data_IF_963284969871
#
_entry.id   IF_963284969871
#
_cell.length_a   1.000
_cell.length_b   1.000
_cell.length_c   1.000
_cell.angle_alpha   90.00
_cell.angle_beta   90.00
_cell.angle_gamma   90.00
#
_symmetry.space_group_name_H-M   'P 1'
#
loop_
_entity.id
_entity.type
_entity.pdbx_description
1 polymer ?
#
# COMPACT_ATOMS: atom_id res chain seq x y z
N UNK A 1 10.61 -16.79 1.30
CA UNK A 1 9.43 -16.94 0.80
C UNK A 1 8.40 -17.87 1.64
N UNK A 2 7.30 -16.65 2.16
CA UNK A 2 6.82 -16.47 3.06
C UNK A 2 5.83 -18.08 3.27
N UNK A 3 5.21 -18.74 4.25
CA UNK A 3 4.59 -20.29 3.91
C UNK A 3 3.21 -19.71 3.76
N UNK A 4 2.63 -19.05 2.63
CA UNK A 4 1.36 -18.58 2.25
C UNK A 4 0.08 -19.51 1.83
N UNK A 5 0.87 -20.94 2.00
CA UNK A 5 0.32 -22.15 1.43
C UNK A 5 -0.21 -22.54 2.95
N UNK A 6 0.23 -21.99 4.20
CA UNK A 6 -0.22 -22.49 5.62
C UNK A 6 -1.07 -20.79 6.01
N UNK A 7 -1.04 -19.86 5.61
CA UNK A 7 -1.71 -19.02 5.41
C UNK A 7 -3.26 -18.85 4.92
N UNK A 8 -2.36 -19.12 3.68
CA UNK A 8 -4.06 -19.71 3.08
C UNK A 8 -4.87 -21.16 4.06
N UNK A 9 -4.09 -21.98 4.40
CA UNK A 9 -5.06 -22.27 4.89
C UNK A 9 -6.00 -22.46 6.33
N UNK A 10 -5.24 -21.68 7.06
CA UNK A 10 -6.04 -20.94 8.20
C UNK A 10 -7.21 -19.76 8.00
N UNK A 11 -6.46 -19.27 6.51
CA UNK A 11 -7.90 -18.03 6.64
C UNK A 11 -9.10 -18.71 5.93
N UNK A 12 -8.31 -19.74 5.13
CA UNK A 12 -9.88 -20.79 4.97
C UNK A 12 -10.76 -21.82 5.65
N UNK A 13 -9.95 -21.95 6.64
CA UNK A 13 -10.83 -22.68 8.17
C UNK A 13 -11.51 -21.62 8.85
N UNK A 14 -10.22 -20.06 8.94
CA UNK A 14 -11.44 -19.19 9.52
C UNK A 14 -12.92 -18.93 8.55
N UNK A 15 -12.43 -19.01 7.85
CA UNK A 15 -13.35 -18.53 6.62
C UNK A 15 -14.80 -19.20 6.91
N UNK A 16 -14.16 -20.35 6.82
CA UNK A 16 -15.85 -22.07 6.59
C UNK A 16 -16.61 -21.84 8.17
N UNK A 17 -15.79 -21.14 9.58
CA UNK A 17 -16.11 -21.30 10.82
C UNK A 17 -17.09 -19.68 11.02
N UNK A 18 -16.67 -18.67 10.32
CA UNK A 18 -17.75 -17.86 10.32
C UNK A 18 -19.01 -17.74 9.38
N UNK A 19 -18.76 -18.58 8.14
CA UNK A 19 -19.63 -18.89 7.47
C UNK A 19 -21.13 -19.51 7.99
N UNK A 20 -20.85 -21.03 8.71
CA UNK A 20 -21.35 -21.30 9.62
C UNK A 20 -21.81 -20.62 10.62
N UNK A 21 -21.22 -19.79 11.61
CA UNK A 21 -21.83 -18.92 12.63
C UNK A 21 -22.31 -17.38 12.34
N UNK A 22 -22.43 -17.46 11.06
CA UNK A 22 -22.69 -15.70 11.46
C UNK A 22 -23.44 -15.86 9.96
N UNK A 23 -24.88 -14.93 10.17
CA UNK A 23 -25.56 -14.59 8.91
C UNK A 23 -24.91 -13.96 7.26
N UNK A 24 -25.51 -14.14 6.46
CA UNK A 24 -24.64 -13.70 4.86
C UNK A 24 -24.17 -12.66 4.85
N UNK A 25 -24.79 -11.55 5.27
CA UNK A 25 -24.10 -9.94 5.15
C UNK A 25 -23.28 -9.53 6.60
N UNK A 26 -22.83 -10.82 7.33
CA UNK A 26 -22.13 -9.94 8.25
C UNK A 26 -20.45 -9.38 8.29
N UNK A 27 -19.78 -8.25 8.53
CA UNK A 27 -18.68 -7.77 8.16
C UNK A 27 -17.24 -8.53 8.28
N UNK A 28 -17.50 -9.32 9.23
CA UNK A 28 -16.54 -10.58 9.16
C UNK A 28 -16.41 -11.44 7.79
N UNK A 29 -17.21 -11.64 7.43
CA UNK A 29 -17.18 -12.59 6.24
C UNK A 29 -16.54 -11.65 4.83
N UNK A 30 -16.84 -10.40 4.80
CA UNK A 30 -16.28 -9.39 3.68
C UNK A 30 -14.93 -9.44 4.60
N UNK A 31 -14.34 -9.51 5.60
CA UNK A 31 -12.57 -9.66 6.31
C UNK A 31 -12.34 -10.63 5.98
N UNK A 32 -12.84 -11.65 5.78
CA UNK A 32 -12.19 -13.22 5.44
C UNK A 32 -11.83 -13.36 4.30
N UNK A 33 -12.62 -13.10 3.30
CA UNK A 33 -13.03 -12.81 2.23
C UNK A 33 -11.59 -11.48 1.13
N UNK A 34 -11.46 -10.63 1.81
CA UNK A 34 -10.25 -9.97 1.39
C UNK A 34 -9.01 -10.27 1.98
N UNK A 35 -8.90 -11.06 2.85
CA UNK A 35 -7.81 -11.62 3.79
C UNK A 35 -7.25 -12.68 2.61
N UNK A 36 -8.11 -13.47 2.34
CA UNK A 36 -7.67 -14.65 1.36
C UNK A 36 -7.60 -14.01 0.04
N UNK A 37 -8.09 -13.03 -0.31
CA UNK A 37 -8.06 -12.31 -1.77
C UNK A 37 -6.32 -11.74 -1.62
N UNK A 38 -5.95 -11.39 -0.39
CA UNK A 38 -4.59 -10.84 0.09
C UNK A 38 -3.64 -11.91 -0.46
N UNK A 39 -3.96 -13.14 0.35
CA UNK A 39 -2.89 -13.82 -0.02
C UNK A 39 -2.58 -14.47 -1.21
N UNK A 40 -3.83 -15.06 -1.81
CA UNK A 40 -3.63 -14.82 -3.44
C UNK A 40 -2.91 -13.61 -4.05
N UNK A 41 -3.37 -12.57 -3.85
CA UNK A 41 -2.63 -10.95 -4.43
C UNK A 41 -0.84 -11.13 -4.08
N UNK A 42 -0.88 -11.88 -2.99
CA UNK A 42 0.54 -11.68 -2.62
C UNK A 42 1.64 -13.42 -2.90
N UNK A 43 1.30 -13.94 -3.45
CA UNK A 43 1.39 -15.35 -4.33
C UNK A 43 1.51 -15.16 -5.71
N UNK A 44 0.67 -13.69 -6.30
CA UNK A 44 0.56 -13.56 -7.42
C UNK A 44 -0.53 -14.16 -8.68
N UNK A 45 -1.34 -14.67 -7.65
CA UNK A 45 -2.81 -15.57 -8.07
C UNK A 45 -3.62 -14.26 -8.52
N UNK A 46 -3.70 -13.24 -9.04
CA UNK A 46 -4.38 -11.97 -9.07
C UNK A 46 -5.63 -12.59 -9.75
N UNK A 47 -5.87 -13.47 -10.69
CA UNK A 47 -7.92 -13.48 -10.85
C UNK A 47 -8.07 -14.13 -9.42
N UNK A 48 -7.56 -15.32 -9.15
CA UNK A 48 -8.39 -15.57 -7.73
C UNK A 48 -8.25 -14.30 -6.72
N UNK A 49 -7.28 -13.44 -6.74
CA UNK A 49 -7.44 -12.30 -5.36
C UNK A 49 -8.52 -11.76 -5.84
N UNK A 50 -9.15 -10.99 -7.03
CA UNK A 50 -10.31 -10.28 -7.54
C UNK A 50 -11.41 -10.73 -7.49
N UNK A 51 -11.46 -12.30 -7.13
CA UNK A 51 -12.48 -13.06 -6.97
C UNK A 51 -12.99 -12.90 -5.80
N UNK A 52 -11.82 -13.43 -4.45
CA UNK A 52 -12.32 -13.17 -3.05
C UNK A 52 -12.50 -11.96 -2.79
N UNK A 53 -11.93 -10.87 -3.23
CA UNK A 53 -12.46 -9.21 -2.82
C UNK A 53 -13.23 -8.78 -4.11
N UNK A 54 -14.26 -9.66 -4.94
CA UNK A 54 -15.38 -9.39 -5.03
C UNK A 54 -16.36 -9.92 -4.42
N UNK A 55 -16.59 -10.71 -3.77
CA UNK A 55 -17.18 -11.22 -2.80
C UNK A 55 -17.48 -10.69 -1.69
N UNK A 56 -16.04 -10.27 -1.14
CA UNK A 56 -15.85 -9.64 0.04
C UNK A 56 -16.74 -8.05 0.01
N UNK A 57 -17.07 -7.32 -1.35
CA UNK A 57 -17.17 -6.01 -1.52
C UNK A 57 -18.92 -5.99 -1.80
N UNK A 58 -19.44 -7.55 -2.18
CA UNK A 58 -20.95 -7.57 -2.75
C UNK A 58 -21.46 -7.93 -0.82
N UNK A 59 -20.66 -8.58 0.06
CA UNK A 59 -21.16 -8.68 1.57
C UNK A 59 -21.19 -7.15 2.01
N UNK A 60 -20.07 -6.61 1.71
CA UNK A 60 -20.01 -4.94 2.63
C UNK A 60 -20.89 -3.98 1.93
N UNK A 61 -21.25 -4.39 0.26
CA UNK A 61 -22.09 -3.16 -0.24
C UNK A 61 -23.86 -3.49 0.06
N UNK A 62 -23.88 -5.01 0.51
CA UNK A 62 -25.34 -5.56 0.85
C UNK A 62 -25.67 -4.59 2.92
N UNK A 63 -24.50 -4.99 3.57
CA UNK A 63 -24.42 -4.93 5.12
C UNK A 63 -24.37 -2.88 5.42
N UNK A 64 -23.65 -2.38 4.26
CA UNK A 64 -23.08 -0.86 4.66
C UNK A 64 -23.82 0.02 3.64
N UNK A 65 -24.17 1.31 4.45
CA UNK A 65 -24.53 2.40 3.44
C UNK A 65 -23.71 2.50 2.22
N UNK A 66 -23.62 3.27 1.12
CA UNK A 66 -23.07 3.29 -0.30
C UNK A 66 -21.79 4.29 0.24
N UNK A 67 -21.61 5.14 1.25
CA UNK A 67 -20.84 5.91 1.46
C UNK A 67 -19.54 5.55 3.01
N UNK A 68 -19.81 4.01 3.05
CA UNK A 68 -19.10 3.49 4.51
C UNK A 68 -17.95 3.47 3.81
N UNK A 69 -16.93 4.14 4.93
CA UNK A 69 -15.05 4.14 4.52
C UNK A 69 -14.95 2.30 3.78
N UNK A 70 -15.66 1.45 5.07
CA UNK A 70 -14.80 0.08 4.40
C UNK A 70 -15.31 -0.02 3.23
N UNK A 71 -16.28 0.49 1.96
CA UNK A 71 -16.16 0.23 0.57
C UNK A 71 -14.72 0.77 0.16
N UNK A 72 -14.35 1.42 -0.05
CA UNK A 72 -13.01 2.42 -0.39
C UNK A 72 -11.67 1.48 -0.01
N UNK A 73 -11.99 0.74 1.38
CA UNK A 73 -10.87 -0.06 1.89
C UNK A 73 -11.09 -1.57 0.56
N UNK A 74 -11.63 -1.49 0.46
CA UNK A 74 -12.38 -3.06 -0.46
C UNK A 74 -11.35 -2.28 -1.89
N UNK A 75 -11.97 -1.32 -2.59
CA UNK A 75 -11.44 -0.65 -3.74
C UNK A 75 -9.88 -0.34 -4.01
N UNK A 76 -9.57 -0.34 -2.47
CA UNK A 76 -7.83 0.21 -2.44
C UNK A 76 -7.07 -1.55 -2.70
N UNK A 77 -7.68 -2.57 -1.89
CA UNK A 77 -7.33 -4.25 -2.70
C UNK A 77 -7.39 -4.61 -3.63
N UNK A 78 -8.65 -3.98 -4.98
CA UNK A 78 -8.71 -3.78 -6.02
C UNK A 78 -7.18 -3.50 -6.90
N UNK A 79 -7.73 -1.93 -6.60
CA UNK A 79 -6.01 -1.29 -7.20
C UNK A 79 -4.82 -1.92 -6.76
N UNK A 80 -4.74 -2.56 -5.50
CA UNK A 80 -3.06 -2.82 -5.33
C UNK A 80 -3.09 -4.15 -6.06
N UNK A 81 -3.83 -5.05 -6.41
CA UNK A 81 -3.78 -5.90 -7.40
C UNK A 81 -3.44 -5.61 -9.01
N UNK A 82 -4.63 -4.48 -9.33
CA UNK A 82 -4.32 -4.05 -10.52
C UNK A 82 -3.21 -3.26 -11.23
N UNK A 83 -2.36 -3.27 -10.20
CA UNK A 83 -1.09 -2.44 -10.11
C UNK A 83 0.28 -2.97 -10.16
N UNK A 84 -0.20 -4.58 -9.23
CA UNK A 84 0.81 -5.68 -9.57
C UNK A 84 0.73 -6.60 -10.87
N UNK A 85 -0.56 -6.72 -11.71
CA UNK A 85 -0.86 -7.17 -13.00
C UNK A 85 -0.29 -5.98 -13.90
N UNK A 86 -0.24 -4.75 -13.70
CA UNK A 86 0.45 -3.65 -14.61
C UNK A 86 -0.81 -2.97 -15.59
N UNK A 87 -2.02 -3.28 -14.90
CA UNK A 87 -3.46 -2.83 -15.39
C UNK A 87 -3.25 -1.39 -14.62
N UNK A 88 -2.72 -0.35 -15.07
CA UNK A 88 -2.85 0.95 -14.63
C UNK A 88 -4.25 1.33 -14.69
N UNK A 89 -4.81 1.53 -15.40
CA UNK A 89 -6.44 1.97 -15.84
C UNK A 89 -7.23 1.29 -14.97
N UNK A 90 -7.30 0.20 -15.37
CA UNK A 90 -8.40 -0.61 -13.70
C UNK A 90 -7.70 0.13 -12.00
N UNK A 91 -6.59 0.07 -11.79
CA UNK A 91 -5.80 0.74 -10.63
C UNK A 91 -6.72 1.96 -10.76
N UNK A 92 -6.08 2.97 -11.23
CA UNK A 92 -7.16 4.25 -11.28
C UNK A 92 -8.07 4.41 -11.73
N UNK A 93 -8.97 3.48 -11.97
CA UNK A 93 -10.63 3.38 -11.80
C UNK A 93 -10.81 3.20 -10.47
N UNK A 94 -10.33 2.16 -9.78
CA UNK A 94 -10.33 1.79 -8.53
C UNK A 94 -10.13 2.98 -7.10
N UNK A 95 -9.08 3.27 -7.70
CA UNK A 95 -8.83 4.85 -6.70
C UNK A 95 -9.68 5.54 -6.70
N UNK A 96 -10.11 5.82 -7.75
CA UNK A 96 -11.40 7.03 -7.98
C UNK A 96 -12.37 6.38 -7.39
N UNK A 97 -13.07 5.16 -7.15
CA UNK A 97 -13.92 4.83 -6.45
C UNK A 97 -13.94 5.03 -4.84
N UNK A 98 -12.62 4.42 -4.41
CA UNK A 98 -12.23 5.01 -3.23
C UNK A 98 -12.42 6.42 -2.76
N UNK A 99 -11.44 7.19 -3.41
CA UNK A 99 -11.62 8.72 -3.29
C UNK A 99 -13.07 9.17 -3.38
N UNK A 100 -13.74 8.54 -4.20
CA UNK A 100 -14.99 9.70 -3.99
C UNK A 100 -16.23 8.65 -2.59
N UNK A 101 -15.83 7.83 -2.78
CA UNK A 101 -15.99 7.26 -1.15
C UNK A 101 -15.99 8.45 0.20
N UNK A 102 -14.49 8.04 0.40
CA UNK A 102 -13.87 9.01 1.25
C UNK A 102 -14.60 10.30 1.14
N UNK A 103 -14.86 11.10 0.25
CA UNK A 103 -15.19 12.33 0.11
C UNK A 103 -16.10 12.63 0.12
N UNK A 104 -17.13 11.48 0.36
CA UNK A 104 -18.54 11.74 0.89
C UNK A 104 -18.52 11.35 2.11
N UNK A 105 -17.84 10.41 2.71
CA UNK A 105 -17.72 10.08 4.37
C UNK A 105 -17.06 10.84 5.21
N UNK A 106 -15.59 11.90 4.60
CA UNK A 106 -14.79 12.65 5.29
C UNK A 106 -14.57 13.42 4.42
N UNK A 107 -14.24 14.90 5.64
CA UNK A 107 -13.67 16.07 5.29
C UNK A 107 -12.04 15.93 4.20
N UNK A 108 -11.58 16.79 3.90
CA UNK A 108 -10.43 16.93 3.49
C UNK A 108 -9.50 17.05 4.17
N UNK A 109 -8.43 16.27 4.08
CA UNK A 109 -7.33 15.82 5.03
C UNK A 109 -7.02 14.84 6.05
N UNK A 110 -8.20 13.80 6.26
CA UNK A 110 -8.83 13.20 6.80
C UNK A 110 -7.44 11.89 6.51
N UNK A 111 -6.73 10.99 7.82
CA UNK A 111 -6.11 9.82 7.70
C UNK A 111 -6.30 8.76 6.58
N UNK A 112 -7.71 8.93 6.32
CA UNK A 112 -8.49 7.87 5.46
C UNK A 112 -7.88 8.18 4.14
N UNK A 113 -7.37 9.05 3.52
CA UNK A 113 -6.76 9.62 2.16
C UNK A 113 -5.24 9.30 1.73
N UNK A 114 -4.68 8.91 2.92
CA UNK A 114 -3.15 8.59 2.51
C UNK A 114 -2.72 7.55 2.46
N UNK A 115 -3.77 6.36 2.23
CA UNK A 115 -3.75 5.32 1.75
C UNK A 115 -3.71 5.28 0.01
N UNK A 116 -4.94 5.97 -0.07
CA UNK A 116 -5.70 5.90 -1.69
C UNK A 116 -4.20 7.08 -2.37
N UNK A 117 -4.01 8.19 -1.88
CA UNK A 117 -2.35 8.91 -2.89
C UNK A 117 -1.29 8.21 -2.47
N UNK A 118 -1.17 7.05 -1.55
CA UNK A 118 -0.01 6.24 -1.50
C UNK A 118 0.05 5.32 -2.67
N UNK A 119 -1.03 4.60 -3.12
CA UNK A 119 -1.62 4.03 -4.26
C UNK A 119 -1.47 4.78 -5.72
N UNK A 120 -2.15 6.26 -5.76
CA UNK A 120 -1.85 6.81 -6.69
C UNK A 120 -0.84 7.05 -6.88
N UNK A 121 0.15 7.14 -6.04
CA UNK A 121 1.88 7.94 -6.40
C UNK A 121 2.69 6.91 -7.12
N UNK A 122 2.07 5.62 -6.26
CA UNK A 122 2.56 4.27 -6.71
C UNK A 122 1.96 4.10 -8.09
N UNK A 123 0.99 3.87 -8.70
CA UNK A 123 0.80 3.83 -9.63
C UNK A 123 1.19 4.63 -10.86
N UNK A 124 1.28 6.00 -10.78
CA UNK A 124 2.15 6.91 -11.45
C UNK A 124 3.12 6.70 -11.72
N UNK A 125 4.07 6.44 -10.35
CA UNK A 125 5.61 6.33 -10.57
C UNK A 125 5.17 4.95 -11.72
N UNK A 126 4.83 3.52 -11.79
CA UNK A 126 5.12 2.75 -12.06
C UNK A 126 4.61 2.93 -14.30
N UNK A 127 3.75 4.25 -13.93
CA UNK A 127 3.15 4.78 -15.56
C UNK A 127 4.51 5.75 -16.18
N UNK A 128 5.75 5.80 -15.33
CA UNK A 128 6.72 6.70 -14.99
C UNK A 128 6.02 8.33 -15.54
N UNK A 129 4.89 8.34 -15.12
CA UNK A 129 4.74 9.50 -14.52
C UNK A 129 5.19 10.15 -12.91
N UNK A 130 6.40 10.46 -12.37
CA UNK A 130 7.20 10.72 -11.88
C UNK A 130 6.42 12.27 -11.81
N UNK A 131 6.05 13.37 -12.29
CA UNK A 131 5.66 14.90 -11.32
C UNK A 131 4.24 13.84 -10.63
N UNK A 132 3.50 13.32 -11.35
CA UNK A 132 2.00 12.60 -10.32
C UNK A 132 2.52 12.19 -9.71
N UNK A 133 3.37 11.13 -9.55
CA UNK A 133 4.17 10.45 -8.04
C UNK A 133 4.03 11.24 -7.09
N UNK A 134 5.27 11.86 -7.20
CA UNK A 134 5.90 12.90 -6.45
C UNK A 134 4.62 13.52 -5.63
N UNK A 135 3.72 14.48 -6.74
CA UNK A 135 2.58 15.38 -5.66
C UNK A 135 1.43 14.07 -5.20
N UNK A 136 1.43 12.94 -4.95
CA UNK A 136 0.13 12.10 -4.89
C UNK A 136 1.17 11.41 -3.54
N UNK A 137 2.70 11.41 -3.40
CA UNK A 137 3.13 11.21 -2.38
C UNK A 137 3.32 12.05 -1.06
N UNK A 138 3.77 13.39 -1.57
CA UNK A 138 3.56 14.77 -1.18
C UNK A 138 2.21 14.44 -0.42
N UNK A 139 1.35 14.69 -1.05
CA UNK A 139 -0.20 14.75 -0.20
C UNK A 139 -0.49 13.44 0.41
N UNK A 140 -0.23 12.06 0.56
CA UNK A 140 0.13 11.25 1.64
C UNK A 140 1.25 11.76 2.64
N UNK A 141 1.98 12.07 2.85
CA UNK A 141 2.79 12.66 3.45
C UNK A 141 2.15 13.75 4.90
N UNK A 142 1.83 14.85 3.56
CA UNK A 142 1.62 15.75 4.89
C UNK A 142 -0.09 15.54 5.84
N UNK A 143 -0.43 14.82 4.79
CA UNK A 143 -1.64 13.74 5.61
C UNK A 143 -1.20 13.21 6.84
N UNK A 144 -0.36 12.25 6.77
CA UNK A 144 0.78 11.52 8.09
C UNK A 144 1.27 12.16 8.70
N UNK A 145 1.96 13.37 8.75
CA UNK A 145 2.96 14.31 9.20
C UNK A 145 2.00 15.08 10.31
N UNK A 146 0.30 15.35 9.46
CA UNK A 146 -0.70 16.31 10.21
C UNK A 146 -1.42 14.66 11.53
N UNK A 147 -1.92 13.99 11.25
CA UNK A 147 -2.44 12.85 11.48
C UNK A 147 -1.71 11.63 12.75
N UNK A 148 -0.58 11.32 12.66
CA UNK A 148 0.26 10.30 12.73
C UNK A 148 1.41 10.76 13.67
N UNK A 149 1.49 10.18 15.11
CA UNK A 149 2.49 10.50 15.85
C UNK A 149 4.19 11.16 15.09
N UNK A 150 5.13 11.47 15.29
CA UNK A 150 6.56 12.07 15.15
C UNK A 150 6.98 10.37 14.89
N UNK A 151 7.73 10.18 13.26
CA UNK A 151 8.51 8.78 12.90
C UNK A 151 7.55 7.39 13.36
N UNK A 152 6.25 7.79 12.58
CA UNK A 152 5.22 7.04 12.37
C UNK A 152 6.33 5.94 10.93
N UNK A 153 5.60 4.73 11.13
CA UNK A 153 6.52 4.03 10.10
C UNK A 153 5.69 4.12 8.83
N UNK A 154 4.60 4.55 8.80
CA UNK A 154 3.96 5.13 7.50
C UNK A 154 5.05 6.37 6.83
N UNK A 155 5.21 7.22 7.47
CA UNK A 155 6.29 8.49 7.25
C UNK A 155 7.30 7.83 6.36
N UNK A 156 8.34 6.66 6.90
CA UNK A 156 9.22 6.25 6.10
C UNK A 156 9.32 5.62 4.75
N UNK A 157 7.72 5.15 4.78
CA UNK A 157 7.30 4.15 3.45
C UNK A 157 7.34 5.11 2.87
N UNK A 158 6.44 6.41 3.26
CA UNK A 158 5.70 7.50 2.51
C UNK A 158 7.11 8.47 1.90
N UNK A 159 8.59 8.30 2.74
CA UNK A 159 9.71 9.06 2.45
C UNK A 159 10.68 8.23 1.41
N UNK A 160 10.85 6.53 1.68
CA UNK A 160 11.10 5.45 0.66
C UNK A 160 10.80 5.81 -0.88
N UNK A 161 9.54 6.05 -1.09
CA UNK A 161 8.61 5.96 -2.24
C UNK A 161 9.07 7.26 -2.65
N UNK A 162 9.40 8.42 -2.24
CA UNK A 162 9.79 9.68 -2.60
C UNK A 162 10.88 9.35 -3.15
N UNK A 163 11.76 9.00 -2.28
CA UNK A 163 14.09 8.63 -2.69
C UNK A 163 13.63 7.86 -3.90
N UNK A 164 12.80 6.91 -3.93
CA UNK A 164 12.61 6.05 -5.21
C UNK A 164 11.90 6.76 -6.52
N UNK A 165 11.28 7.71 -6.44
CA UNK A 165 10.90 8.47 -7.53
C UNK A 165 11.98 9.17 -7.72
N UNK A 166 12.63 10.06 -6.59
CA UNK A 166 13.74 10.87 -7.41
C UNK A 166 14.99 9.76 -7.96
N UNK A 167 15.17 9.05 -7.59
CA UNK A 167 16.53 7.91 -7.62
C UNK A 167 16.02 7.43 -9.17
N UNK A 168 14.69 7.08 -10.01
CA UNK A 168 14.36 6.99 -11.04
C UNK A 168 14.83 8.19 -11.98
N UNK A 169 14.57 9.74 -11.57
CA UNK A 169 14.52 10.64 -12.23
C UNK A 169 16.61 11.17 -12.44
N UNK A 170 17.26 10.80 -11.81
CA UNK A 170 18.43 10.44 -11.66
C UNK A 170 18.63 11.85 -10.90
N UNK A 171 17.65 12.15 -9.86
CA UNK A 171 17.91 13.08 -8.67
C UNK A 171 18.79 12.69 -7.41
N UNK A 172 19.94 12.18 -7.64
CA UNK A 172 20.58 11.35 -6.10
C UNK A 172 20.45 11.75 -5.19
N UNK A 173 20.95 13.10 -5.30
CA UNK A 173 20.79 13.88 -3.85
C UNK A 173 19.79 14.09 -2.61
N UNK A 174 18.76 13.96 -3.78
CA UNK A 174 17.35 14.12 -3.57
C UNK A 174 16.95 12.67 -2.77
N UNK A 175 17.21 12.12 -3.65
CA UNK A 175 16.58 10.48 -2.93
C UNK A 175 17.39 9.90 -2.08
N UNK A 176 19.13 9.99 -1.65
CA UNK A 176 19.22 9.77 -0.60
C UNK A 176 18.82 10.53 0.13
N UNK A 177 18.79 11.53 0.36
CA UNK A 177 17.97 12.72 1.61
C UNK A 177 16.71 12.10 1.99
N UNK A 178 15.68 11.48 1.04
CA UNK A 178 14.81 10.40 1.80
C UNK A 178 15.03 9.55 2.46
N UNK A 179 15.56 8.47 1.58
CA UNK A 179 16.11 7.39 1.78
C UNK A 179 16.99 7.88 3.32
N UNK A 180 17.31 8.15 3.79
CA UNK A 180 17.89 8.87 5.09
C UNK A 180 17.12 9.00 5.91
N UNK A 181 16.30 9.76 5.90
CA UNK A 181 14.92 10.28 6.83
C UNK A 181 14.10 9.04 6.81
N UNK A 182 13.87 7.87 5.80
CA UNK A 182 13.03 6.96 6.10
C UNK A 182 13.85 6.09 7.36
N UNK A 183 15.36 5.99 6.69
CA UNK A 183 16.14 4.88 7.73
C UNK A 183 16.51 5.44 9.45
N UNK A 184 16.60 6.96 9.40
CA UNK A 184 16.10 7.27 10.36
C UNK A 184 15.18 7.22 11.35
N UNK A 185 13.74 6.92 10.64
CA UNK A 185 12.44 6.37 11.39
C UNK A 185 12.62 5.25 11.77
N UNK A 186 12.95 4.93 10.49
CA UNK A 186 13.34 3.00 11.19
C UNK A 186 14.25 2.23 12.50
N UNK A 187 15.35 3.54 12.36
CA UNK A 187 16.33 2.89 13.65
C UNK A 187 15.88 3.34 14.75
N UNK A 188 14.70 3.86 14.72
CA UNK A 188 14.43 4.84 16.08
C UNK A 188 12.93 3.78 16.70
N UNK A 189 12.43 3.31 15.70
CA UNK A 189 11.50 2.42 16.22
C UNK A 189 12.00 1.16 16.52
N UNK A 190 10.94 0.70 16.94
CA UNK A 190 11.56 -0.70 17.06
C UNK A 190 10.97 -1.80 15.87
N UNK A 191 11.70 -1.40 14.29
CA UNK A 191 10.81 -1.73 13.36
C UNK A 191 10.90 -3.69 13.14
N UNK A 192 10.46 -3.85 12.11
CA UNK A 192 11.41 -5.04 11.53
C UNK A 192 12.48 -4.80 10.85
N UNK A 193 13.73 -5.37 11.09
CA UNK A 193 14.99 -5.76 10.66
C UNK A 193 15.35 -5.33 8.97
N UNK A 194 14.06 -5.67 8.49
CA UNK A 194 14.07 -6.14 7.09
C UNK A 194 13.62 -4.55 6.37
N UNK A 195 13.25 -4.11 7.21
CA UNK A 195 12.72 -2.74 6.30
C UNK A 195 14.08 -1.70 6.58
N UNK A 196 14.90 -1.56 7.66
CA UNK A 196 16.25 -1.20 7.79
C UNK A 196 17.10 -1.62 6.42
N UNK A 197 16.87 -2.61 6.18
CA UNK A 197 17.70 -3.38 5.29
C UNK A 197 17.37 -2.85 3.76
N UNK A 198 16.10 -2.70 3.35
CA UNK A 198 15.58 -2.51 2.67
C UNK A 198 16.12 -0.93 2.13
N UNK A 199 15.78 -0.47 3.04
CA UNK A 199 16.77 1.25 3.00
C UNK A 199 18.39 1.09 2.91
N UNK A 200 18.79 0.24 3.47
CA UNK A 200 20.30 0.09 3.23
C UNK A 200 20.29 -0.27 1.80
N UNK A 201 20.05 -1.30 1.05
CA UNK A 201 19.96 -1.61 -0.28
C UNK A 201 19.85 -0.20 -1.02
N UNK A 202 18.65 0.19 -0.65
CA UNK A 202 18.64 1.24 -1.69
C UNK A 202 19.23 2.66 -1.59
N UNK A 203 20.04 2.70 -0.80
CA UNK A 203 21.81 3.44 -0.38
C UNK A 203 22.17 3.54 -1.14
N UNK A 204 23.03 2.16 -0.92
CA UNK A 204 23.69 1.66 -1.55
C UNK A 204 23.88 1.37 -3.33
N UNK A 205 22.70 1.08 -3.60
CA UNK A 205 22.25 1.51 -5.00
C UNK A 205 22.78 2.70 -5.77
N UNK A 206 22.00 3.60 -4.93
CA UNK A 206 22.00 4.96 -5.22
C UNK A 206 23.80 5.14 -5.65
N UNK A 207 24.49 4.76 -4.62
CA UNK A 207 25.69 5.40 -4.29
C UNK A 207 26.45 4.49 -5.56
N UNK A 208 26.02 3.11 -5.59
CA UNK A 208 26.39 2.24 -7.04
C UNK A 208 25.94 3.13 -8.42
N UNK A 209 24.98 3.78 -8.60
CA UNK A 209 24.41 4.33 -9.75
C UNK A 209 25.14 5.85 -10.13
N UNK A 210 25.55 6.59 -8.74
CA UNK A 210 26.65 7.39 -8.61
C UNK A 210 28.36 7.55 -9.10
N UNK A 211 28.32 5.97 -9.19
CA UNK A 211 29.97 5.93 -9.35
C UNK A 211 30.59 5.52 -7.96
N UNK A 212 30.07 5.91 -7.02
CA UNK A 212 30.82 6.11 -5.72
C UNK A 212 31.03 4.69 -5.40
N UNK A 213 31.60 3.60 -5.47
CA UNK A 213 31.20 2.32 -5.01
C UNK A 213 32.10 2.46 -3.55
N UNK A 214 32.97 3.25 -3.32
CA UNK A 214 33.51 3.42 -1.88
C UNK A 214 32.45 3.80 -1.07
N UNK A 215 31.60 4.21 -1.00
CA UNK A 215 30.58 4.31 -0.36
C UNK A 215 29.36 3.51 -0.45
N UNK A 216 29.09 2.92 -1.37
CA UNK A 216 28.09 1.33 -1.68
C UNK A 216 28.57 0.56 -1.15
N UNK A 217 29.94 0.52 -1.05
CA UNK A 217 29.81 -1.24 -0.24
C UNK A 217 30.11 -0.54 1.64
N UNK A 218 30.05 0.40 1.95
CA UNK A 218 29.52 0.74 3.33
C UNK A 218 28.06 0.48 3.63
N UNK A 219 27.40 -0.06 3.01
CA UNK A 219 25.86 -0.14 2.95
C UNK A 219 25.57 -1.59 2.58
#
# INVERSE_FOLDING_TARGET
MGDYSKALEFYEKSHQIFEKALPPNHPDLATSYNNIGQVYNDMGDYSKALEFYEKGLEITKNALPPNHPDLAGSHLSFAACYERMGDYAAALKALRSAFQIQQQAFQEGNPAFASTYSWLGRVYRSMKDYSKALDNFEKCLAIDLKTLPEKHPYQAITYSNIGDVHRLMGNYEKALAFHQKALNIQENVQCDPTDCATTYINLGEIYREMKDYSTALTY
#
